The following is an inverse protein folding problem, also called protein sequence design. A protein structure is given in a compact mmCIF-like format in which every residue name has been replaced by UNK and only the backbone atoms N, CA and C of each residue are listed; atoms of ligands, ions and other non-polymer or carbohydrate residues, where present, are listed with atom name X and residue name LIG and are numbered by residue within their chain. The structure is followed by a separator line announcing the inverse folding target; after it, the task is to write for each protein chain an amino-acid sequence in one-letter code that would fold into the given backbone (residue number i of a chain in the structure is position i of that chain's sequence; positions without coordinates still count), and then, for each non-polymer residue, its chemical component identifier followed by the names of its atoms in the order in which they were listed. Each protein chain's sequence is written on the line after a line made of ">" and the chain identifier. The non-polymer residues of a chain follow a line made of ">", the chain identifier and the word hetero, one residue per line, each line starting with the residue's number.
data_IF_403372508746
#
_entry.id   IF_403372508746
#
_cell.length_a   1.000
_cell.length_b   1.000
_cell.length_c   1.000
_cell.angle_alpha   90.00
_cell.angle_beta   90.00
_cell.angle_gamma   90.00
#
_symmetry.space_group_name_H-M   'P 1'
#
loop_
_entity.id
_entity.type
_entity.pdbx_description
1 polymer ?
#
# COMPACT_ATOMS: atom_id res chain seq x y z
N UNK A 1 25.35 -43.50 -22.23
CA UNK A 1 25.68 -42.16 -21.64
C UNK A 1 25.35 -40.71 -21.64
N UNK A 2 25.77 -40.61 -23.06
CA UNK A 2 25.67 -39.68 -24.06
C UNK A 2 24.37 -39.21 -24.11
N UNK A 3 22.96 -39.84 -24.30
CA UNK A 3 21.84 -39.86 -24.34
C UNK A 3 20.85 -38.84 -22.80
N UNK A 4 21.99 -39.32 -21.62
CA UNK A 4 21.24 -38.88 -20.71
C UNK A 4 21.66 -37.42 -20.62
N UNK A 5 22.42 -36.96 -20.76
CA UNK A 5 22.98 -35.62 -21.01
C UNK A 5 22.55 -34.70 -21.89
N UNK A 6 21.87 -35.02 -22.98
CA UNK A 6 21.34 -34.51 -23.96
C UNK A 6 19.95 -34.60 -23.33
N UNK A 7 19.22 -34.93 -22.68
CA UNK A 7 17.75 -34.99 -22.30
C UNK A 7 18.07 -33.50 -21.14
N UNK A 8 18.99 -33.82 -20.19
CA UNK A 8 19.37 -32.69 -19.16
C UNK A 8 19.77 -31.05 -19.52
N UNK A 9 20.47 -31.16 -21.00
CA UNK A 9 20.59 -30.13 -21.10
C UNK A 9 18.98 -29.38 -21.67
N UNK A 10 18.37 -30.28 -23.07
CA UNK A 10 17.60 -29.62 -23.01
C UNK A 10 16.38 -29.16 -22.45
N UNK A 11 16.17 -29.69 -20.86
CA UNK A 11 15.41 -29.58 -19.81
C UNK A 11 15.88 -28.36 -18.87
N UNK A 12 17.19 -27.91 -18.89
CA UNK A 12 17.84 -26.54 -18.22
C UNK A 12 17.56 -25.47 -19.43
N UNK A 13 17.41 -25.65 -20.64
CA UNK A 13 17.36 -24.64 -21.40
C UNK A 13 15.88 -24.09 -21.57
N UNK A 14 14.86 -25.09 -21.74
CA UNK A 14 13.60 -24.68 -21.45
C UNK A 14 12.73 -24.13 -19.98
N UNK A 15 13.67 -24.36 -19.08
CA UNK A 15 13.49 -24.01 -17.45
C UNK A 15 14.05 -22.54 -17.53
N UNK A 16 14.71 -22.07 -18.28
CA UNK A 16 15.26 -20.40 -18.02
C UNK A 16 14.65 -19.17 -18.39
N UNK A 17 13.60 -19.89 -19.38
CA UNK A 17 12.71 -18.71 -20.02
C UNK A 17 11.64 -17.81 -19.06
N UNK A 18 11.67 -18.44 -17.66
CA UNK A 18 10.94 -17.72 -16.36
C UNK A 18 11.45 -16.53 -16.06
N UNK A 19 12.76 -16.74 -15.91
CA UNK A 19 13.76 -15.51 -15.42
C UNK A 19 13.40 -14.29 -16.34
N UNK A 20 12.41 -14.22 -17.38
CA UNK A 20 12.68 -12.93 -17.50
C UNK A 20 11.53 -11.94 -17.30
N UNK A 21 10.83 -12.31 -16.22
CA UNK A 21 9.49 -12.14 -15.89
C UNK A 21 10.28 -10.48 -14.81
N UNK A 22 10.88 -9.02 -14.99
CA UNK A 22 11.01 -8.05 -14.00
C UNK A 22 10.07 -7.92 -13.51
N UNK A 23 10.13 -8.20 -12.25
CA UNK A 23 8.57 -7.76 -10.62
C UNK A 23 8.00 -6.86 -11.35
N UNK A 24 6.84 -6.62 -11.76
CA UNK A 24 6.57 -5.59 -12.45
C UNK A 24 6.67 -4.51 -10.93
N UNK A 25 6.37 -3.43 -11.62
CA UNK A 25 6.90 -2.30 -11.21
C UNK A 25 6.62 -2.07 -9.56
N UNK A 26 7.37 -2.65 -8.37
CA UNK A 26 7.42 -2.40 -7.13
C UNK A 26 6.65 -0.96 -7.45
N UNK A 27 5.87 -0.79 -6.03
CA UNK A 27 4.96 0.52 -6.09
C UNK A 27 6.52 1.38 -5.08
N UNK A 28 6.70 2.18 -5.84
CA UNK A 28 8.38 2.96 -5.50
C UNK A 28 7.81 3.51 -4.45
N UNK A 29 7.73 2.76 -3.37
CA UNK A 29 7.21 3.85 -2.08
C UNK A 29 8.08 4.88 -1.68
N UNK A 30 8.45 5.86 -2.77
CA UNK A 30 8.52 7.26 -2.50
C UNK A 30 7.97 8.04 -1.04
N UNK A 31 8.25 7.60 -0.48
CA UNK A 31 8.26 8.03 1.27
C UNK A 31 6.94 7.94 1.36
N UNK A 32 6.80 6.49 1.74
CA UNK A 32 5.96 6.54 3.04
C UNK A 32 5.97 6.71 4.28
N UNK A 33 6.65 8.03 4.38
CA UNK A 33 6.45 8.85 5.48
C UNK A 33 4.84 8.64 5.86
N UNK A 34 4.17 7.85 6.54
CA UNK A 34 3.30 7.73 6.69
C UNK A 34 3.25 8.89 8.32
N UNK A 35 2.29 9.89 7.97
CA UNK A 35 2.43 11.21 8.96
C UNK A 35 2.07 10.21 10.08
N UNK A 36 3.23 10.21 11.02
CA UNK A 36 3.03 9.81 12.50
C UNK A 36 1.59 10.22 12.95
N UNK A 37 1.21 10.40 13.60
CA UNK A 37 0.19 11.20 14.47
C UNK A 37 0.52 12.01 15.11
N UNK A 38 2.20 12.12 15.45
CA UNK A 38 3.16 13.33 16.05
C UNK A 38 3.14 14.88 14.83
N UNK A 39 3.44 14.45 13.68
CA UNK A 39 3.12 15.78 12.60
C UNK A 39 2.22 16.48 13.02
N UNK A 40 0.96 15.94 13.54
CA UNK A 40 -0.23 17.38 13.99
C UNK A 40 -0.09 18.20 15.29
N UNK A 41 1.38 17.88 15.58
CA UNK A 41 1.30 18.43 17.01
C UNK A 41 0.91 18.16 18.10
N UNK A 42 1.40 18.74 19.44
CA UNK A 42 0.98 17.97 20.88
C UNK A 42 -0.72 18.03 20.76
N UNK A 43 -1.46 17.55 21.57
CA UNK A 43 -2.55 17.51 21.63
C UNK A 43 -3.54 17.44 20.45
N UNK A 44 -3.00 16.69 19.18
CA UNK A 44 -3.66 16.66 18.20
C UNK A 44 -3.27 14.94 17.77
N UNK A 45 -4.20 14.19 16.89
CA UNK A 45 -4.15 13.16 16.12
C UNK A 45 -4.10 13.45 14.88
N UNK A 46 -3.69 12.44 13.96
CA UNK A 46 -3.89 11.85 12.48
C UNK A 46 -5.00 10.81 12.79
N UNK A 47 -6.43 11.50 11.79
CA UNK A 47 -7.22 10.48 11.59
C UNK A 47 -7.74 10.33 9.70
N UNK A 48 -7.48 9.55 9.49
CA UNK A 48 -7.79 9.78 7.98
C UNK A 48 -7.27 10.18 7.34
N UNK A 49 -5.58 11.02 7.42
CA UNK A 49 -5.75 11.95 6.48
C UNK A 49 -5.79 13.37 7.11
N UNK A 50 -6.45 13.36 8.26
CA UNK A 50 -6.79 14.79 8.69
C UNK A 50 -6.15 15.10 10.68
N UNK A 51 -5.38 16.62 10.51
CA UNK A 51 -5.24 16.31 12.13
C UNK A 51 -6.56 17.03 12.78
N UNK A 52 -6.23 16.11 13.83
CA UNK A 52 -7.73 16.22 14.92
C UNK A 52 -7.43 17.05 15.85
N UNK A 53 -8.59 17.75 16.64
CA UNK A 53 -8.00 17.81 18.42
C UNK A 53 -8.43 16.41 19.20
N UNK A 54 -7.28 16.33 20.22
CA UNK A 54 -7.75 15.04 20.93
C UNK A 54 -8.99 15.38 21.47
N UNK A 55 -9.65 16.71 22.25
CA UNK A 55 -11.01 16.66 22.30
C UNK A 55 -12.07 16.42 21.50
N UNK A 56 -11.86 16.10 20.11
CA UNK A 56 -12.97 15.91 19.09
C UNK A 56 -12.53 14.91 18.50
N UNK A 57 -11.70 13.72 18.66
CA UNK A 57 -11.14 12.54 18.16
C UNK A 57 -12.72 11.51 17.65
N UNK A 58 -13.66 11.65 18.90
CA UNK A 58 -14.15 10.72 19.02
C UNK A 58 -15.69 11.02 17.76
N UNK A 59 -15.79 12.27 17.72
CA UNK A 59 -16.89 12.71 17.26
C UNK A 59 -16.28 12.83 15.03
N UNK A 60 -15.05 12.60 15.18
CA UNK A 60 -14.32 12.70 14.28
C UNK A 60 -14.32 11.14 13.48
N UNK A 61 -14.00 10.20 14.52
CA UNK A 61 -13.82 9.22 13.88
C UNK A 61 -15.51 8.40 13.65
N UNK A 62 -16.70 9.34 14.36
CA UNK A 62 -18.10 8.68 14.50
C UNK A 62 -18.15 9.30 12.80
N UNK A 63 -18.41 10.51 12.68
CA UNK A 63 -18.02 10.74 11.14
C UNK A 63 -17.22 10.15 9.94
N UNK A 64 -16.15 9.41 9.94
CA UNK A 64 -15.77 9.14 8.78
C UNK A 64 -15.80 7.64 8.86
N UNK A 65 -16.80 6.91 9.74
CA UNK A 65 -17.38 5.29 9.85
C UNK A 65 -18.53 5.60 9.16
N UNK A 66 -18.72 6.48 9.17
CA UNK A 66 -20.05 6.80 8.10
C UNK A 66 -20.56 7.58 7.05
N UNK A 67 -19.18 8.00 6.38
CA UNK A 67 -18.86 8.42 5.30
C UNK A 67 -18.67 7.06 4.41
N UNK A 68 -19.37 7.23 3.04
CA UNK A 68 -18.97 5.99 1.95
C UNK A 68 -17.71 5.92 1.44
N UNK A 69 -17.12 7.95 1.42
CA UNK A 69 -16.04 8.05 0.69
C UNK A 69 -15.03 9.20 1.57
N UNK A 70 -13.96 8.35 2.15
CA UNK A 70 -13.47 9.86 2.98
C UNK A 70 -12.26 10.20 2.06
N UNK A 71 -12.36 11.68 1.77
CA UNK A 71 -10.13 12.26 1.50
C UNK A 71 -10.55 13.46 1.71
N UNK A 72 -9.69 13.54 2.98
CA UNK A 72 -9.18 14.85 3.18
C UNK A 72 -9.55 15.44 3.75
N UNK A 73 -10.53 15.36 4.35
CA UNK A 73 -11.32 15.63 5.93
C UNK A 73 -12.81 15.70 5.24
N UNK A 74 -13.17 15.33 3.65
CA UNK A 74 -14.66 15.36 3.15
C UNK A 74 -14.95 14.39 3.44
N UNK A 75 -16.18 14.23 3.29
CA UNK A 75 -17.12 13.17 3.25
C UNK A 75 -18.16 13.22 1.80
N UNK A 76 -17.51 12.05 1.03
CA UNK A 76 -18.51 11.90 0.02
C UNK A 76 -19.68 11.17 0.01
N UNK A 77 -20.87 11.66 -0.19
CA UNK A 77 -21.93 11.11 -0.33
C UNK A 77 -22.53 10.63 -1.43
N UNK A 78 -23.40 9.58 -1.43
CA UNK A 78 -24.21 9.25 -3.11
C UNK A 78 -24.58 10.19 -3.33
N UNK A 79 -24.59 10.15 -4.95
CA UNK A 79 -25.73 11.30 -5.65
C UNK A 79 -26.68 10.40 -6.00
#
# INVERSE_FOLDING_TARGET
>A
MMRWLAVATFTLMIGTSAHGMTPGPLPQSENLITPVAAACGVGRTRINGVCVARTTVRQTRRAVRRCLRWQGGVCAMYQ
#
